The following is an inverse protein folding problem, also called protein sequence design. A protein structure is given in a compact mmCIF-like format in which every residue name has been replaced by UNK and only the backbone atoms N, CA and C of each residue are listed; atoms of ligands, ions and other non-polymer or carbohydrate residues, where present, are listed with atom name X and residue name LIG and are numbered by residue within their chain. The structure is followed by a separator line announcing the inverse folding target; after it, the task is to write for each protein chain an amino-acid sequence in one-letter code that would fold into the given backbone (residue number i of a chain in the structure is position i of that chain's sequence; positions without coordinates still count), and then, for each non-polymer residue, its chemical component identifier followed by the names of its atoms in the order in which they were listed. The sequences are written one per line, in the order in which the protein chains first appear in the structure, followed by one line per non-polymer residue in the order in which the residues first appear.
data_IF_956588241949
#
_entry.id   IF_956588241949
#
_cell.length_a   1.000
_cell.length_b   1.000
_cell.length_c   1.000
_cell.angle_alpha   90.00
_cell.angle_beta   90.00
_cell.angle_gamma   90.00
#
_symmetry.space_group_name_H-M   'P 1'
#
loop_
_entity.id
_entity.type
_entity.pdbx_description
1 polymer ?
#
# COMPACT_ATOMS: atom_id res chain seq x y z
N UNK A 1 -1.42 25.52 21.47
CA UNK A 1 -1.70 26.78 21.45
C UNK A 1 -2.54 26.96 20.54
N UNK A 2 -2.94 25.97 19.55
CA UNK A 2 -4.14 26.24 18.68
C UNK A 2 -5.44 25.90 19.03
N UNK A 3 -5.23 25.42 20.14
CA UNK A 3 -6.74 24.66 20.54
C UNK A 3 -7.36 25.66 21.98
N UNK A 4 -6.02 26.26 22.47
CA UNK A 4 -6.51 27.03 23.42
C UNK A 4 -7.40 28.24 23.17
N UNK A 5 -6.60 28.75 21.58
CA UNK A 5 -7.12 29.81 20.56
C UNK A 5 -8.49 29.44 20.63
N UNK A 6 -9.03 28.25 20.38
CA UNK A 6 -10.55 27.87 20.28
C UNK A 6 -11.73 27.10 20.89
N UNK A 7 -10.42 27.71 22.13
CA UNK A 7 -11.56 27.41 23.41
C UNK A 7 -11.83 25.93 23.73
N UNK A 8 -10.68 25.18 23.33
CA UNK A 8 -10.43 23.53 23.48
C UNK A 8 -9.42 23.71 24.37
N UNK A 9 -9.55 22.56 26.07
CA UNK A 9 -9.21 22.49 27.15
C UNK A 9 -8.68 21.66 26.54
N UNK A 10 -7.12 21.06 26.28
CA UNK A 10 -7.01 19.38 26.49
C UNK A 10 -5.67 19.61 26.77
N UNK A 11 -5.19 18.29 27.54
CA UNK A 11 -4.11 17.80 28.11
C UNK A 11 -3.25 17.19 26.78
N UNK A 12 -1.78 17.50 26.82
CA UNK A 12 -0.84 16.99 25.37
C UNK A 12 -1.24 15.15 25.22
N UNK A 13 -1.48 14.41 26.40
CA UNK A 13 -1.51 13.43 27.31
C UNK A 13 -2.98 12.49 26.93
N UNK A 14 -4.60 13.30 26.25
CA UNK A 14 -5.21 13.45 26.16
C UNK A 14 -5.46 13.54 24.74
N UNK A 15 -4.83 14.29 24.07
CA UNK A 15 -4.40 14.65 22.75
C UNK A 15 -3.61 13.28 21.85
N UNK A 16 -3.11 12.81 22.88
CA UNK A 16 -2.37 11.52 22.06
C UNK A 16 -2.72 10.24 22.11
N UNK A 17 -3.72 9.85 23.10
CA UNK A 17 -4.46 8.88 23.12
C UNK A 17 -5.76 9.17 22.36
N UNK A 18 -6.26 10.45 22.22
CA UNK A 18 -7.44 10.49 21.30
C UNK A 18 -6.88 10.17 19.76
N UNK A 19 -5.81 11.19 19.11
CA UNK A 19 -5.26 10.54 18.37
C UNK A 19 -4.53 9.11 18.00
N UNK A 20 -4.27 8.36 19.32
CA UNK A 20 -4.14 6.75 18.68
C UNK A 20 -5.34 5.78 19.00
N UNK A 21 -6.50 6.72 19.10
CA UNK A 21 -7.85 5.59 18.94
C UNK A 21 -8.31 5.98 17.80
N UNK A 22 -8.24 7.22 17.04
CA UNK A 22 -8.64 7.85 15.72
C UNK A 22 -7.72 7.17 14.51
N UNK A 23 -6.75 6.25 15.17
CA UNK A 23 -5.44 5.97 14.30
C UNK A 23 -4.67 6.93 13.37
N UNK A 24 -4.64 8.34 14.00
CA UNK A 24 -4.05 9.12 13.39
C UNK A 24 -3.15 8.83 13.18
N UNK A 25 -1.75 8.93 12.65
CA UNK A 25 -0.83 8.73 12.31
C UNK A 25 0.36 10.22 12.36
N UNK A 26 1.62 10.14 12.72
CA UNK A 26 2.27 11.64 12.52
C UNK A 26 3.65 10.85 11.61
N UNK A 27 3.58 11.91 10.56
CA UNK A 27 4.31 11.30 9.27
C UNK A 27 5.41 12.42 9.47
N UNK A 28 6.78 12.10 9.32
CA UNK A 28 8.24 13.46 8.94
C UNK A 28 8.26 13.04 7.15
N UNK A 29 8.20 13.94 6.81
CA UNK A 29 8.84 14.50 5.55
C UNK A 29 10.18 14.78 5.79
N UNK A 30 11.23 14.02 5.19
CA UNK A 30 12.72 13.68 5.35
C UNK A 30 13.34 14.79 4.72
N UNK A 31 12.77 16.22 4.44
CA UNK A 31 13.23 17.31 3.68
C UNK A 31 13.56 18.52 4.29
N UNK A 32 12.10 18.52 5.33
CA UNK A 32 11.80 19.91 6.00
C UNK A 32 11.12 19.43 7.21
N UNK A 33 11.64 19.96 8.72
CA UNK A 33 10.85 19.78 9.69
C UNK A 33 9.19 19.91 10.17
N UNK A 34 8.95 19.47 8.64
CA UNK A 34 7.36 19.65 8.69
C UNK A 34 6.63 18.11 9.26
N UNK A 35 6.11 18.31 10.41
CA UNK A 35 5.80 17.20 10.72
C UNK A 35 3.85 16.72 10.49
N UNK A 36 3.19 16.59 9.48
CA UNK A 36 1.35 16.26 9.56
C UNK A 36 1.09 15.28 10.21
N UNK A 37 0.11 15.70 10.74
CA UNK A 37 -0.88 14.58 10.54
C UNK A 37 -2.45 13.99 9.92
N UNK A 38 -1.91 13.10 9.80
CA UNK A 38 -2.94 12.28 8.67
C UNK A 38 -3.64 11.59 9.25
N UNK A 39 -5.79 11.74 8.53
CA UNK A 39 -6.57 10.89 8.94
C UNK A 39 -6.42 9.44 8.33
N UNK A 40 -6.62 7.89 8.93
CA UNK A 40 -6.86 6.91 8.28
C UNK A 40 -8.03 7.19 6.73
N UNK A 41 -8.83 8.07 6.70
CA UNK A 41 -9.52 8.44 5.72
C UNK A 41 -8.32 8.89 4.19
N UNK A 42 -7.85 9.81 5.10
CA UNK A 42 -6.88 10.70 3.75
C UNK A 42 -5.86 9.80 3.54
N UNK A 43 -5.50 8.47 4.29
CA UNK A 43 -4.45 7.46 4.07
C UNK A 43 -4.67 6.81 2.68
N UNK A 44 -5.95 6.54 2.94
CA UNK A 44 -6.51 5.32 1.92
C UNK A 44 -6.56 6.28 0.25
N UNK A 45 -7.02 7.77 0.33
CA UNK A 45 -7.03 8.06 -0.59
C UNK A 45 -5.52 8.71 -1.86
N UNK A 46 -5.01 9.09 -0.13
CA UNK A 46 -3.43 9.59 -0.87
C UNK A 46 -2.28 8.60 -1.22
N UNK A 47 -2.84 7.41 -0.57
CA UNK A 47 -1.64 5.82 -1.39
C UNK A 47 -2.55 5.97 -2.45
N UNK A 48 -3.38 5.94 -2.94
CA UNK A 48 -4.00 5.33 -4.25
C UNK A 48 -3.60 6.54 -5.38
N UNK A 49 -3.76 7.86 -4.94
CA UNK A 49 -3.21 8.97 -5.63
C UNK A 49 -2.03 8.75 -6.18
N UNK A 50 -1.26 8.35 -5.19
CA UNK A 50 0.35 8.80 -5.17
C UNK A 50 0.71 7.53 -5.93
N UNK A 51 0.40 6.48 -5.84
CA UNK A 51 0.56 5.02 -6.23
C UNK A 51 -0.07 5.50 -7.85
N UNK A 52 -1.22 6.00 -8.42
CA UNK A 52 -1.35 5.96 -9.42
C UNK A 52 -0.30 7.57 -10.51
N UNK A 53 0.44 8.53 -9.64
CA UNK A 53 0.94 9.02 -10.54
C UNK A 53 2.73 9.02 -10.55
N UNK A 54 3.35 7.96 -9.40
CA UNK A 54 4.30 7.63 -9.73
C UNK A 54 5.07 6.21 -9.53
N UNK A 55 3.85 5.27 -9.96
CA UNK A 55 4.21 3.93 -10.07
C UNK A 55 4.08 3.31 -8.86
N UNK A 56 4.21 2.06 -8.89
CA UNK A 56 4.44 1.05 -7.90
C UNK A 56 5.83 0.91 -7.50
N UNK A 57 6.48 1.67 -6.12
CA UNK A 57 7.83 2.19 -5.79
C UNK A 57 8.60 0.85 -5.74
N UNK A 58 9.97 0.63 -6.22
CA UNK A 58 9.98 -0.95 -6.32
C UNK A 58 9.98 -2.17 -7.13
N UNK A 59 8.84 -1.79 -7.85
CA UNK A 59 8.25 -3.23 -9.11
C UNK A 59 9.29 -2.95 -10.33
N UNK A 60 9.73 -4.08 -10.95
CA UNK A 60 10.40 -3.84 -11.49
C UNK A 60 9.76 -5.16 -13.02
N UNK A 61 9.47 -6.05 -12.66
CA UNK A 61 9.08 -6.77 -14.19
C UNK A 61 8.11 -8.13 -13.33
N UNK A 62 7.13 -8.57 -13.94
CA UNK A 62 6.25 -10.20 -14.22
C UNK A 62 6.86 -11.00 -14.86
N UNK A 63 7.21 -11.83 -14.45
CA UNK A 63 7.12 -13.31 -15.39
C UNK A 63 6.30 -14.53 -14.64
N UNK A 64 5.99 -15.63 -15.20
CA UNK A 64 5.15 -16.61 -15.30
C UNK A 64 5.40 -18.20 -15.49
N UNK A 65 5.49 -18.96 -14.10
CA UNK A 65 5.96 -19.99 -14.54
C UNK A 65 4.91 -20.61 -13.98
N UNK A 66 4.17 -21.49 -15.24
CA UNK A 66 2.77 -22.75 -15.09
C UNK A 66 1.76 -21.52 -14.90
N UNK A 67 1.58 -22.28 -13.26
CA UNK A 67 0.06 -21.80 -12.74
C UNK A 67 0.33 -20.35 -12.25
N UNK A 68 1.45 -19.91 -11.25
CA UNK A 68 2.33 -19.13 -10.99
C UNK A 68 2.17 -18.06 -11.34
N UNK A 69 2.53 -17.03 -10.55
CA UNK A 69 2.62 -15.32 -11.00
C UNK A 69 4.15 -14.98 -10.34
N UNK A 70 5.10 -14.56 -11.05
CA UNK A 70 6.41 -14.12 -10.04
C UNK A 70 6.36 -12.55 -10.63
N UNK A 71 6.73 -11.92 -9.03
CA UNK A 71 7.20 -10.03 -9.56
C UNK A 71 8.53 -10.00 -8.60
N UNK A 72 8.98 -9.59 -9.83
CA UNK A 72 10.35 -9.02 -9.61
C UNK A 72 10.16 -7.39 -8.95
N UNK A 73 11.12 -7.07 -7.70
CA UNK A 73 10.94 -6.30 -7.08
C UNK A 73 12.57 -5.59 -6.81
N UNK A 74 12.63 -4.44 -6.49
CA UNK A 74 14.06 -4.02 -6.37
C UNK A 74 14.03 -4.90 -4.61
N UNK A 75 15.38 -4.80 -3.56
CA UNK A 75 15.56 -5.81 -2.95
C UNK A 75 14.85 -4.35 -1.78
N UNK A 76 14.26 -5.26 -0.62
CA UNK A 76 13.39 -5.15 0.80
C UNK A 76 12.14 -4.55 0.46
N UNK A 77 11.46 -4.57 -0.83
CA UNK A 77 10.53 -3.40 -1.19
C UNK A 77 9.33 -4.65 -1.48
N UNK A 78 9.80 -6.17 -1.49
CA UNK A 78 8.37 -7.64 -2.05
C UNK A 78 7.98 -7.66 -0.70
N UNK A 79 8.08 -7.11 0.14
CA UNK A 79 6.89 -7.86 0.95
C UNK A 79 6.33 -6.37 1.59
N UNK A 80 6.05 -5.09 1.52
CA UNK A 80 5.23 -4.06 1.41
C UNK A 80 4.09 -4.20 0.06
N UNK A 81 5.09 -4.58 -0.93
CA UNK A 81 4.26 -4.78 -2.14
C UNK A 81 2.73 -6.01 -1.98
N UNK A 82 3.69 -6.81 -1.28
CA UNK A 82 2.38 -7.95 -0.95
C UNK A 82 1.58 -7.66 0.35
N UNK A 83 1.82 -6.97 1.07
CA UNK A 83 1.04 -6.59 1.92
C UNK A 83 -0.25 -6.03 1.14
N UNK A 84 0.31 -5.12 0.28
CA UNK A 84 -0.78 -4.37 -0.20
C UNK A 84 -1.49 -4.86 -1.29
N UNK A 85 -0.91 -6.22 -1.83
CA UNK A 85 -2.08 -7.28 -2.84
C UNK A 85 -2.67 -7.81 -2.02
N UNK A 86 -2.30 -8.31 -0.83
CA UNK A 86 -3.13 -9.08 -0.09
C UNK A 86 -4.58 -8.52 1.04
N UNK A 87 -4.64 -7.26 0.56
CA UNK A 87 -4.67 -6.07 1.23
C UNK A 87 -6.56 -6.12 0.29
N UNK A 88 -6.30 -6.15 -1.16
CA UNK A 88 -7.48 -6.44 -1.98
C UNK A 88 -8.35 -7.69 -1.75
N UNK A 89 -9.73 -7.29 -1.19
CA UNK A 89 -10.40 -8.15 -1.37
C UNK A 89 -10.87 -9.15 -2.82
N UNK A 90 -10.07 -10.21 -3.08
CA UNK A 90 -10.60 -10.51 -4.46
C UNK A 90 -10.83 -12.30 -4.40
N UNK A 91 -11.30 -13.20 -5.31
CA UNK A 91 -11.36 -14.47 -5.34
C UNK A 91 -10.28 -15.01 -6.48
N UNK A 92 -9.73 -14.40 -7.17
CA UNK A 92 -8.39 -14.75 -7.92
C UNK A 92 -6.91 -14.78 -7.63
N UNK A 93 -6.79 -14.41 -6.17
CA UNK A 93 -5.81 -14.43 -5.53
C UNK A 93 -5.84 -15.13 -4.89
N UNK A 94 -5.30 -16.40 -4.45
CA UNK A 94 -5.62 -17.81 -3.00
C UNK A 94 -4.46 -16.61 -2.06
N UNK A 95 -3.60 -16.24 -2.71
CA UNK A 95 -2.61 -15.71 -1.61
C UNK A 95 -1.11 -15.31 -2.05
N UNK A 96 -0.09 -14.45 -1.43
CA UNK A 96 1.13 -14.16 -2.03
C UNK A 96 2.38 -14.76 -0.87
N UNK A 97 3.80 -14.79 -1.46
CA UNK A 97 4.50 -14.94 -0.55
C UNK A 97 5.79 -14.06 -1.12
N UNK A 98 6.27 -13.20 -0.04
CA UNK A 98 7.55 -12.47 -0.19
C UNK A 98 8.95 -12.62 -0.02
N UNK A 99 9.52 -12.40 -0.60
CA UNK A 99 11.13 -12.55 -0.21
C UNK A 99 11.91 -11.26 -0.34
N UNK A 100 12.93 -10.93 -0.76
CA UNK A 100 13.60 -9.95 -0.28
C UNK A 100 13.66 -9.34 -1.07
N UNK A 101 13.05 -9.58 -2.82
CA UNK A 101 13.10 -9.06 -3.80
C UNK A 101 12.48 -9.56 -5.18
N UNK A 102 11.27 -10.47 -4.63
CA UNK A 102 10.51 -11.69 -5.39
C UNK A 102 9.15 -11.88 -4.25
N UNK A 103 8.17 -11.70 -5.49
CA UNK A 103 6.73 -11.98 -4.98
C UNK A 103 6.64 -13.03 -5.73
N UNK A 104 5.75 -14.38 -4.96
CA UNK A 104 5.04 -15.52 -5.39
C UNK A 104 3.64 -15.20 -5.33
N UNK A 105 2.90 -14.87 -6.36
CA UNK A 105 1.59 -14.82 -6.80
C UNK A 105 1.09 -15.90 -6.57
N UNK A 106 0.31 -16.95 -6.53
CA UNK A 106 -0.71 -17.99 -6.12
C UNK A 106 -1.98 -17.73 -6.44
N UNK A 107 -2.52 -17.93 -7.49
CA UNK A 107 -3.98 -17.96 -8.29
C UNK A 107 -4.98 -18.67 -7.62
N UNK A 108 -5.95 -18.36 -7.59
CA UNK A 108 -7.01 -19.73 -7.04
C UNK A 108 -7.15 -20.44 -8.63
N UNK A 109 -7.86 -21.71 -8.48
CA UNK A 109 -7.90 -22.49 -9.22
C UNK A 109 -8.50 -22.23 -10.45
N UNK A 110 -9.16 -22.13 -11.83
CA UNK A 110 -9.67 -21.91 -13.00
C UNK A 110 -9.43 -20.38 -13.66
N UNK A 111 -9.09 -19.40 -12.54
CA UNK A 111 -8.69 -18.40 -13.29
C UNK A 111 -7.74 -17.74 -14.07
N UNK A 112 -8.12 -17.28 -14.90
CA UNK A 112 -7.36 -17.27 -15.71
C UNK A 112 -6.13 -15.86 -15.59
N UNK A 113 -4.87 -16.18 -16.26
CA UNK A 113 -3.66 -15.00 -15.64
C UNK A 113 -4.05 -13.71 -16.14
N UNK A 114 -4.64 -13.29 -17.04
CA UNK A 114 -5.44 -12.01 -17.67
C UNK A 114 -6.34 -11.52 -16.00
N UNK A 115 -6.74 -12.56 -15.78
CA UNK A 115 -7.81 -12.25 -14.62
C UNK A 115 -6.90 -11.43 -13.48
N UNK A 116 -5.76 -12.60 -13.08
CA UNK A 116 -5.02 -11.98 -11.85
C UNK A 116 -4.24 -11.12 -12.38
N UNK A 117 -3.50 -10.65 -13.56
CA UNK A 117 -2.82 -9.59 -13.61
C UNK A 117 -3.59 -7.96 -13.51
N UNK A 118 -5.26 -8.09 -14.03
CA UNK A 118 -6.42 -7.27 -13.58
C UNK A 118 -6.46 -6.78 -12.14
N UNK A 119 -6.07 -7.92 -11.26
CA UNK A 119 -6.36 -7.69 -10.19
C UNK A 119 -5.36 -6.75 -9.19
N UNK A 120 -4.13 -7.14 -9.52
CA UNK A 120 -2.46 -7.10 -9.37
C UNK A 120 -2.24 -6.08 -10.06
N UNK A 121 -2.87 -5.27 -11.14
CA UNK A 121 -3.08 -3.84 -11.84
C UNK A 121 -3.62 -2.70 -11.07
N UNK A 122 -4.68 -3.18 -10.05
CA UNK A 122 -4.91 -2.00 -9.10
C UNK A 122 -3.98 -1.58 -8.03
N UNK A 123 -3.12 -2.42 -7.91
CA UNK A 123 -1.94 -1.87 -7.07
C UNK A 123 -0.76 -1.46 -7.67
N UNK A 124 -0.23 -2.24 -8.85
CA UNK A 124 0.94 -2.03 -9.74
C UNK A 124 0.32 -1.42 -10.80
N UNK A 125 0.23 -0.15 -11.22
CA UNK A 125 -0.55 0.62 -12.35
C UNK A 125 0.59 -0.15 -13.86
N UNK A 126 1.52 -0.29 -13.51
CA UNK A 126 2.28 -0.44 -15.18
C UNK A 126 2.38 -1.41 -15.03
N UNK A 127 1.16 -2.79 -14.92
CA UNK A 127 0.67 -4.13 -15.05
C UNK A 127 -0.44 -3.30 -16.44
N UNK A 128 -1.08 -2.35 -16.47
CA UNK A 128 -2.33 -2.29 -17.34
C UNK A 128 -1.52 -1.86 -18.38
N UNK A 129 -0.03 -1.08 -18.65
CA UNK A 129 -0.02 -0.38 -19.63
C UNK A 129 1.26 -1.30 -20.44
N UNK A 130 1.45 -2.77 -20.04
CA UNK A 130 1.93 -3.73 -20.81
C UNK A 130 1.19 -4.69 -21.48
N UNK A 131 -0.24 -4.07 -21.53
CA UNK A 131 -1.41 -5.02 -23.04
C UNK A 131 -1.28 -4.18 -23.82
#
# INVERSE_FOLDING_TARGET
ELLLINGISATQATISRDMYELNISKDRYSSEDISCYRMPSDQARATQDVFRVMGTKGFRSIHYSGSFIVLKTRSGYAHSICVDIDSISNNAIVGTIAGNDTILVIPADGVSREEVVSVLAQIIPELARAN
#
